data_IF_367356578684
#
_entry.id   IF_367356578684
#
_cell.length_a   1.000
_cell.length_b   1.000
_cell.length_c   1.000
_cell.angle_alpha   90.00
_cell.angle_beta   90.00
_cell.angle_gamma   90.00
#
_symmetry.space_group_name_H-M   'P 1'
#
loop_
_entity.id
_entity.type
_entity.pdbx_description
1 polymer ?
#
# COMPACT_ATOMS: atom_id res chain seq x y z
N UNK A 1 12.81 -23.49 -13.77
CA UNK A 1 11.79 -22.34 -13.61
C UNK A 1 12.01 -21.76 -12.22
N UNK A 2 11.86 -22.51 -11.52
CA UNK A 2 11.56 -21.56 -10.31
C UNK A 2 13.20 -21.14 -9.80
N UNK A 3 14.43 -21.76 -9.86
CA UNK A 3 15.88 -20.98 -9.55
C UNK A 3 16.07 -19.44 -10.23
N UNK A 4 15.91 -19.80 -11.73
CA UNK A 4 15.89 -17.97 -12.24
C UNK A 4 15.05 -17.16 -11.70
N UNK A 5 13.93 -17.63 -11.77
CA UNK A 5 13.17 -16.19 -11.00
C UNK A 5 13.69 -15.95 -9.68
N UNK A 6 14.28 -16.36 -8.79
CA UNK A 6 14.79 -15.92 -7.25
C UNK A 6 16.18 -15.29 -7.93
N UNK A 7 16.88 -16.18 -8.56
CA UNK A 7 18.23 -15.30 -8.92
C UNK A 7 17.87 -13.95 -9.67
N UNK A 8 16.83 -14.08 -10.47
CA UNK A 8 16.68 -12.33 -11.49
C UNK A 8 16.47 -11.38 -10.34
N UNK A 9 15.97 -12.06 -9.20
CA UNK A 9 15.57 -10.19 -7.73
C UNK A 9 16.20 -10.34 -7.17
N UNK A 10 17.63 -11.00 -6.90
CA UNK A 10 18.72 -11.05 -6.14
C UNK A 10 19.11 -9.51 -6.46
N UNK A 11 19.30 -8.38 -5.88
CA UNK A 11 19.86 -7.03 -5.47
C UNK A 11 21.29 -7.29 -5.20
N UNK A 12 22.28 -6.88 -5.53
CA UNK A 12 23.79 -6.47 -4.95
C UNK A 12 23.92 -5.61 -4.08
N UNK A 13 24.06 -5.70 -2.20
CA UNK A 13 24.04 -4.12 -2.03
C UNK A 13 25.47 -3.96 -1.76
N UNK A 14 25.50 -2.71 -2.88
CA UNK A 14 26.72 -2.34 -3.38
C UNK A 14 27.35 -0.96 -2.71
N UNK A 15 26.58 -0.75 -1.52
CA UNK A 15 27.05 0.14 0.04
C UNK A 15 26.72 -0.48 1.44
N UNK A 16 27.43 -0.87 2.37
CA UNK A 16 27.41 -1.35 3.27
C UNK A 16 26.02 -0.21 4.33
N UNK A 17 25.65 -1.04 5.59
CA UNK A 17 24.51 -1.07 5.77
C UNK A 17 24.76 0.76 6.70
N UNK A 18 26.41 0.95 7.44
CA UNK A 18 26.63 2.01 7.84
C UNK A 18 26.47 3.17 6.60
N UNK A 19 26.78 2.82 5.54
CA UNK A 19 27.26 4.06 4.06
C UNK A 19 25.83 4.35 4.04
N UNK A 20 24.89 3.58 4.26
CA UNK A 20 23.24 3.60 3.85
C UNK A 20 22.49 4.45 5.28
N UNK A 21 22.87 4.11 6.20
CA UNK A 21 22.53 4.75 7.81
C UNK A 21 23.35 6.28 7.22
N UNK A 22 24.34 6.39 7.08
CA UNK A 22 24.96 8.29 7.08
C UNK A 22 24.35 9.05 5.94
N UNK A 23 24.25 8.23 4.59
CA UNK A 23 22.98 8.51 3.69
C UNK A 23 21.67 9.12 4.13
N UNK A 24 20.83 8.76 4.85
CA UNK A 24 19.32 8.49 5.62
C UNK A 24 19.79 9.73 6.37
N UNK A 25 20.79 9.38 7.27
CA UNK A 25 20.77 10.96 7.96
C UNK A 25 21.25 11.93 7.53
N UNK A 26 21.37 12.53 6.18
CA UNK A 26 22.18 13.33 5.70
C UNK A 26 20.93 14.07 5.00
N UNK A 27 19.89 12.94 4.13
CA UNK A 27 18.40 13.05 4.22
C UNK A 27 17.88 14.38 5.37
N UNK A 28 17.68 13.48 6.23
CA UNK A 28 17.23 13.94 7.67
C UNK A 28 17.80 15.43 7.92
N UNK A 29 19.27 15.84 7.52
CA UNK A 29 19.37 16.90 7.91
C UNK A 29 19.71 17.92 6.89
N UNK A 30 18.59 17.97 5.66
CA UNK A 30 18.42 18.84 4.45
C UNK A 30 19.76 18.30 3.81
N UNK A 31 20.72 18.11 3.03
CA UNK A 31 21.48 17.81 2.41
C UNK A 31 20.83 18.05 0.78
N UNK A 32 21.48 19.16 -0.10
CA UNK A 32 21.09 19.31 -1.48
C UNK A 32 22.14 19.21 -2.58
N UNK A 33 21.31 19.10 -3.59
CA UNK A 33 22.53 19.23 -4.56
C UNK A 33 23.16 17.77 -5.09
N UNK A 34 24.35 17.65 -5.64
CA UNK A 34 25.27 16.23 -5.55
C UNK A 34 25.29 15.27 -4.37
N UNK A 35 25.14 15.85 -3.50
CA UNK A 35 25.14 15.23 -1.81
C UNK A 35 23.61 14.12 -1.71
N UNK A 36 22.99 15.07 -2.30
CA UNK A 36 21.62 14.52 -1.90
C UNK A 36 21.40 13.21 -3.01
N UNK A 37 21.81 13.64 -3.97
CA UNK A 37 21.54 12.37 -4.97
C UNK A 37 22.08 10.98 -4.77
N UNK A 38 23.54 11.81 -4.13
CA UNK A 38 24.30 10.35 -3.91
C UNK A 38 23.27 9.60 -2.90
N UNK A 39 23.03 9.94 -1.92
CA UNK A 39 22.29 9.82 -0.96
C UNK A 39 21.21 8.78 -0.81
N UNK A 40 20.49 9.51 -2.08
CA UNK A 40 19.39 8.96 -2.51
C UNK A 40 19.43 7.24 -3.69
N UNK A 41 20.60 7.63 -4.37
CA UNK A 41 20.93 6.11 -4.73
C UNK A 41 21.26 5.29 -3.57
N UNK A 42 22.32 5.63 -2.55
CA UNK A 42 22.35 4.47 -1.82
C UNK A 42 20.87 3.90 -0.86
N UNK A 43 20.22 4.47 -0.68
CA UNK A 43 18.81 4.38 -0.46
C UNK A 43 17.87 3.75 -1.36
N UNK A 44 18.06 3.79 -2.63
CA UNK A 44 17.21 3.21 -3.55
C UNK A 44 17.71 2.00 -3.53
N UNK A 45 19.22 1.40 -3.78
CA UNK A 45 19.86 0.52 -3.61
C UNK A 45 19.72 -0.56 -2.80
N UNK A 46 19.56 -0.30 -1.24
CA UNK A 46 18.96 -0.92 -0.31
C UNK A 46 17.64 -0.81 -0.17
N UNK A 47 16.74 0.11 -0.79
CA UNK A 47 15.33 -0.27 -1.03
C UNK A 47 15.16 -1.60 -2.00
N UNK A 48 15.80 -1.75 -3.17
CA UNK A 48 16.01 -2.67 -4.27
C UNK A 48 16.47 -4.26 -3.51
N UNK A 49 17.21 -4.34 -2.59
CA UNK A 49 18.00 -5.32 -1.73
C UNK A 49 16.81 -6.18 -1.51
N UNK A 50 15.50 -5.11 -0.94
CA UNK A 50 14.50 -5.94 -0.39
C UNK A 50 13.49 -6.29 -1.27
N UNK A 51 13.58 -6.51 -2.43
CA UNK A 51 12.74 -7.57 -3.93
C UNK A 51 13.06 -8.61 -3.29
N UNK A 52 14.11 -9.01 -2.88
CA UNK A 52 14.47 -11.24 -2.73
C UNK A 52 13.68 -11.25 -1.38
N UNK A 53 13.80 -10.56 -0.26
CA UNK A 53 13.22 -10.87 0.98
C UNK A 53 11.34 -10.66 1.06
N UNK A 54 11.13 -9.79 -0.10
CA UNK A 54 9.88 -9.98 -0.13
C UNK A 54 9.31 -11.19 -1.03
N UNK A 55 9.90 -11.59 -1.73
CA UNK A 55 9.79 -12.43 -2.89
C UNK A 55 9.55 -13.73 -1.71
N UNK A 56 10.20 -14.13 -1.23
CA UNK A 56 10.17 -15.24 0.07
C UNK A 56 9.57 -14.91 1.10
N UNK A 57 9.06 -14.18 1.32
CA UNK A 57 7.61 -13.43 2.40
C UNK A 57 6.63 -13.82 1.72
N UNK A 58 6.29 -13.52 0.39
CA UNK A 58 5.00 -13.77 0.05
C UNK A 58 4.83 -15.23 -0.56
N UNK A 59 6.16 -15.71 -0.66
CA UNK A 59 5.57 -17.31 -1.10
C UNK A 59 5.41 -18.30 0.34
N UNK A 60 6.03 -17.75 1.84
CA UNK A 60 5.65 -17.83 2.75
C UNK A 60 4.31 -17.50 2.95
N UNK A 61 4.02 -16.54 3.01
CA UNK A 61 2.72 -16.48 3.05
C UNK A 61 1.38 -16.93 2.13
N UNK A 62 1.70 -16.96 0.61
CA UNK A 62 0.52 -17.85 -0.17
C UNK A 62 1.01 -18.88 0.24
N UNK A 63 2.22 -19.82 0.93
CA UNK A 63 1.62 -21.59 1.59
C UNK A 63 0.51 -20.97 2.74
N UNK A 64 1.05 -19.84 3.33
CA UNK A 64 0.15 -20.18 4.61
C UNK A 64 -1.63 -19.74 4.54
N UNK A 65 -1.72 -18.87 3.55
CA UNK A 65 -3.32 -18.60 3.44
C UNK A 65 -3.92 -19.76 2.48
N UNK A 66 -2.63 -20.61 1.66
CA UNK A 66 -3.46 -21.97 1.11
C UNK A 66 -4.41 -23.08 1.72
N UNK A 67 -3.37 -23.04 3.35
CA UNK A 67 -4.08 -24.05 4.37
C UNK A 67 -5.16 -23.55 5.15
N UNK A 68 -5.41 -22.20 4.96
CA UNK A 68 -6.60 -21.83 5.64
C UNK A 68 -7.61 -21.62 4.60
N UNK A 69 -7.78 -21.14 3.41
CA UNK A 69 -8.32 -21.41 2.26
C UNK A 69 -8.40 -21.83 1.18
N UNK A 70 -8.90 -23.45 0.97
CA UNK A 70 -8.79 -24.51 0.04
C UNK A 70 -9.41 -24.00 -1.55
N UNK A 71 -10.02 -23.03 -1.44
CA UNK A 71 -10.52 -22.25 -2.76
C UNK A 71 -9.72 -21.63 -2.99
N UNK A 72 -8.92 -21.07 -2.58
CA UNK A 72 -7.70 -20.35 -3.12
C UNK A 72 -8.21 -18.99 -3.16
N UNK A 73 -9.06 -18.23 -2.81
CA UNK A 73 -9.64 -16.78 -2.69
C UNK A 73 -8.94 -15.52 -1.97
N UNK A 74 -8.26 -16.59 -1.20
CA UNK A 74 -7.79 -15.48 -0.17
C UNK A 74 -6.14 -14.41 -1.14
N UNK A 75 -6.58 -13.28 -1.25
CA UNK A 75 -5.56 -12.65 -1.97
C UNK A 75 -3.74 -12.00 -1.68
N UNK A 76 -3.43 -12.71 -2.04
CA UNK A 76 -1.71 -12.76 -1.72
C UNK A 76 -0.95 -11.63 -2.18
N UNK A 77 -0.25 -10.42 -2.02
CA UNK A 77 0.41 -9.40 -2.36
C UNK A 77 1.25 -8.91 -1.98
N UNK A 78 2.16 -8.06 -2.91
CA UNK A 78 3.64 -7.83 -2.03
C UNK A 78 4.09 -6.47 -2.85
N UNK A 79 4.56 -5.43 -2.33
CA UNK A 79 4.43 -3.99 -1.96
C UNK A 79 6.14 -3.69 -1.36
N UNK A 80 6.77 -3.30 -2.61
CA UNK A 80 7.92 -2.11 -2.14
C UNK A 80 7.15 -0.81 -1.92
N UNK A 81 7.45 -0.27 -0.68
CA UNK A 81 7.97 1.49 -0.41
C UNK A 81 7.70 1.81 -1.30
N UNK A 82 7.31 3.12 -1.70
CA UNK A 82 8.16 4.11 -2.61
C UNK A 82 9.06 4.74 -2.23
N UNK A 83 10.20 4.85 -3.00
CA UNK A 83 11.34 5.84 -2.62
C UNK A 83 11.01 7.52 -1.86
N UNK A 84 10.01 7.66 -2.82
CA UNK A 84 9.81 9.12 -2.30
C UNK A 84 9.12 9.32 -0.91
N UNK A 85 8.23 8.13 -0.49
CA UNK A 85 7.65 8.09 0.55
C UNK A 85 8.88 8.04 1.66
N UNK A 86 10.06 7.36 1.45
CA UNK A 86 10.94 6.82 2.48
C UNK A 86 11.73 7.98 2.58
N UNK A 87 11.77 8.63 1.55
CA UNK A 87 12.46 10.06 1.90
C UNK A 87 11.86 11.29 2.57
N UNK A 88 10.61 11.15 2.05
CA UNK A 88 9.05 11.91 3.25
C UNK A 88 9.34 11.42 4.89
N UNK A 89 9.55 10.62 4.68
CA UNK A 89 9.57 9.71 5.88
C UNK A 89 11.26 9.95 7.16
N UNK A 90 11.91 10.25 6.08
CA UNK A 90 13.34 10.72 6.37
C UNK A 90 13.26 11.88 6.97
N UNK A 91 13.09 12.84 5.95
CA UNK A 91 12.62 14.42 6.57
C UNK A 91 11.55 14.43 7.57
N UNK A 92 10.90 13.93 7.75
CA UNK A 92 9.90 14.02 9.19
C UNK A 92 10.97 14.55 10.28
N UNK A 93 10.88 15.39 10.89
CA UNK A 93 11.01 15.77 12.53
C UNK A 93 11.20 14.20 13.26
N UNK A 94 9.82 14.16 13.17
CA UNK A 94 9.84 12.54 14.25
C UNK A 94 8.59 11.75 13.29
N UNK A 95 8.59 10.21 13.93
CA UNK A 95 7.09 9.98 13.24
C UNK A 95 5.75 10.47 14.09
N UNK A 96 5.52 11.25 15.24
CA UNK A 96 4.92 11.60 15.99
C UNK A 96 4.77 13.04 16.12
N UNK A 97 4.63 13.98 14.97
CA UNK A 97 4.90 15.30 14.83
C UNK A 97 5.54 16.00 15.87
N UNK A 98 6.91 16.05 15.79
CA UNK A 98 7.85 16.13 16.91
C UNK A 98 8.18 16.08 18.44
N UNK A 99 6.87 14.97 18.89
CA UNK A 99 7.09 14.84 20.39
C UNK A 99 8.25 13.67 20.82
N UNK A 100 8.66 12.98 19.74
CA UNK A 100 10.01 12.95 19.70
C UNK A 100 11.40 12.66 19.02
N UNK A 101 12.33 12.77 19.83
CA UNK A 101 13.37 13.26 18.78
C UNK A 101 13.70 11.93 18.35
N UNK A 102 13.45 10.86 18.13
CA UNK A 102 13.69 9.73 17.48
C UNK A 102 13.61 9.64 15.95
N UNK A 103 15.12 9.79 15.57
CA UNK A 103 15.56 9.66 14.39
C UNK A 103 15.53 8.18 14.00
N UNK A 104 14.09 7.47 12.94
CA UNK A 104 14.00 6.35 12.22
C UNK A 104 15.66 5.73 12.04
N UNK A 105 16.28 4.65 11.82
CA UNK A 105 17.06 4.23 11.67
C UNK A 105 16.57 3.87 10.03
N UNK A 106 17.12 3.57 9.08
CA UNK A 106 16.71 3.25 7.95
C UNK A 106 16.38 1.53 7.73
N UNK A 107 17.92 1.10 8.27
CA UNK A 107 18.22 -0.20 7.70
C UNK A 107 17.44 -1.06 9.22
N UNK A 108 16.22 -0.35 10.21
CA UNK A 108 15.38 -0.69 11.57
C UNK A 108 13.94 -0.69 10.72
N UNK A 109 14.01 -0.16 9.52
CA UNK A 109 13.10 0.29 9.19
C UNK A 109 12.12 -0.93 8.70
N UNK A 110 10.77 -1.61 8.71
CA UNK A 110 10.25 -2.77 8.67
C UNK A 110 9.22 -2.44 7.48
N UNK A 111 8.65 -1.39 7.18
CA UNK A 111 7.82 -0.88 6.15
C UNK A 111 8.47 -0.68 4.83
N UNK A 112 9.52 -0.98 4.50
CA UNK A 112 10.31 -0.63 3.27
C UNK A 112 10.18 -1.78 2.26
N UNK A 113 9.71 -2.73 3.05
CA UNK A 113 8.83 -4.53 2.18
C UNK A 113 7.95 -4.29 3.11
N UNK A 114 6.52 -4.82 1.70
CA UNK A 114 5.43 -5.21 2.48
C UNK A 114 4.91 -6.46 1.84
N UNK A 115 3.99 -7.39 3.00
CA UNK A 115 3.25 -8.24 2.57
C UNK A 115 1.96 -7.57 2.99
N UNK A 116 1.35 -8.37 1.93
CA UNK A 116 -0.49 -8.12 2.48
C UNK A 116 -1.46 -9.12 2.35
N UNK A 117 -2.33 -9.94 3.05
CA UNK A 117 -3.39 -10.88 3.05
C UNK A 117 -4.68 -10.43 3.04
N UNK A 118 -5.54 -10.53 2.37
CA UNK A 118 -6.55 -9.82 1.87
C UNK A 118 -7.49 -11.22 2.34
N UNK A 119 -8.34 -11.22 3.64
CA UNK A 119 -8.69 -12.73 3.61
C UNK A 119 -10.74 -12.54 3.58
N UNK A 120 -11.13 -13.08 3.47
CA UNK A 120 -13.25 -12.67 3.53
C UNK A 120 -13.66 -12.43 4.62
N UNK A 121 -12.99 -13.07 6.19
CA UNK A 121 -13.51 -12.13 7.24
C UNK A 121 -12.53 -12.51 8.42
N UNK A 122 -12.99 -12.21 9.57
CA UNK A 122 -12.40 -12.47 10.93
C UNK A 122 -12.07 -13.76 11.76
N UNK A 123 -12.69 -14.72 10.48
CA UNK A 123 -12.15 -15.91 11.20
C UNK A 123 -10.62 -16.24 10.60
N UNK A 124 -11.04 -16.10 9.24
CA UNK A 124 -9.92 -16.54 8.47
C UNK A 124 -8.97 -15.87 8.61
N UNK A 125 -8.74 -14.49 9.22
CA UNK A 125 -7.72 -13.21 9.25
C UNK A 125 -6.98 -14.27 10.70
N UNK A 126 -7.88 -14.26 11.79
CA UNK A 126 -7.30 -15.19 13.41
C UNK A 126 -7.20 -16.25 12.70
N UNK A 127 -7.46 -17.76 11.61
CA UNK A 127 -6.66 -18.58 11.30
C UNK A 127 -5.56 -18.55 10.53
N UNK A 128 -5.58 -17.61 9.84
CA UNK A 128 -4.04 -17.34 9.36
C UNK A 128 -3.29 -16.25 9.96
N UNK A 129 -3.58 -15.76 11.09
CA UNK A 129 -2.51 -15.30 12.01
C UNK A 129 -2.32 -16.44 12.94
N UNK A 130 -2.92 -17.52 13.55
CA UNK A 130 -2.34 -18.33 14.25
C UNK A 130 -1.18 -19.00 13.78
N UNK A 131 -1.38 -19.43 12.07
CA UNK A 131 -1.21 -20.52 11.08
C UNK A 131 0.61 -19.74 11.25
N UNK A 132 0.66 -18.29 11.02
CA UNK A 132 2.11 -17.43 10.96
C UNK A 132 2.62 -17.80 11.90
N UNK A 133 2.34 -17.26 12.94
CA UNK A 133 2.76 -17.12 14.71
C UNK A 133 3.15 -18.63 14.74
N UNK A 134 2.58 -19.92 14.52
CA UNK A 134 2.89 -20.80 15.14
C UNK A 134 4.18 -21.77 13.90
N UNK A 135 4.48 -20.47 12.92
CA UNK A 135 5.26 -20.83 11.68
C UNK A 135 6.55 -21.27 11.99
N UNK A 136 7.36 -22.76 11.93
CA UNK A 136 8.48 -22.75 12.02
C UNK A 136 9.97 -22.74 11.10
N UNK A 137 8.98 -21.48 10.38
CA UNK A 137 10.18 -20.90 9.10
C UNK A 137 11.48 -20.58 9.77
N UNK A 138 12.37 -20.27 8.68
CA UNK A 138 13.64 -19.32 9.09
C UNK A 138 13.41 -17.76 9.06
N UNK A 139 11.99 -17.46 8.74
CA UNK A 139 11.88 -16.10 9.20
C UNK A 139 10.89 -15.57 10.57
N UNK A 140 11.42 -15.04 11.01
CA UNK A 140 10.85 -15.08 12.60
C UNK A 140 9.83 -13.59 12.76
N UNK A 141 9.17 -13.65 13.48
CA UNK A 141 7.82 -12.36 13.71
C UNK A 141 8.80 -11.47 15.00
N UNK A 142 9.04 -10.94 14.98
CA UNK A 142 9.97 -9.79 16.22
C UNK A 142 8.76 -9.27 16.81
N UNK A 143 7.49 -9.03 16.02
CA UNK A 143 6.53 -7.84 17.09
C UNK A 143 5.27 -7.63 15.94
N UNK A 144 4.11 -8.72 16.83
CA UNK A 144 2.24 -8.47 16.71
C UNK A 144 2.36 -7.00 16.49
N UNK A 145 1.33 -6.23 15.92
CA UNK A 145 0.44 -5.40 16.29
C UNK A 145 -0.61 -5.99 15.84
N UNK A 146 -1.67 -6.11 16.85
CA UNK A 146 -3.01 -6.10 17.08
C UNK A 146 -4.20 -5.29 16.97
N UNK A 147 -4.63 -4.65 15.88
CA UNK A 147 -5.98 -3.54 15.22
C UNK A 147 -7.02 -3.86 14.77
N UNK A 148 -7.23 -5.12 15.02
CA UNK A 148 -8.62 -6.02 15.28
C UNK A 148 -9.58 -4.43 15.75
N UNK A 149 -9.37 -3.85 17.40
CA UNK A 149 -10.29 -2.93 17.72
C UNK A 149 -9.64 -1.31 16.55
N UNK A 150 -10.55 -0.61 16.18
CA UNK A 150 -10.06 0.71 15.80
C UNK A 150 -9.47 1.39 16.36
N UNK A 151 -7.87 2.06 16.01
CA UNK A 151 -7.14 2.95 16.22
C UNK A 151 -8.16 4.33 16.48
N UNK A 152 -7.56 5.38 16.71
CA UNK A 152 -8.31 6.37 16.68
C UNK A 152 -8.32 7.34 15.09
N UNK A 153 -7.64 6.72 14.10
CA UNK A 153 -8.08 6.91 13.11
C UNK A 153 -8.71 6.09 12.11
N UNK A 154 -9.47 5.25 13.08
CA UNK A 154 -10.57 4.27 12.36
C UNK A 154 -9.59 3.13 12.03
N UNK A 155 -8.64 3.15 11.94
CA UNK A 155 -7.67 1.96 10.94
C UNK A 155 -8.09 0.22 11.76
N UNK A 156 -8.52 -0.40 11.22
CA UNK A 156 -8.37 -2.20 11.45
C UNK A 156 -7.22 -3.05 11.03
N UNK A 157 -7.01 -3.90 11.55
CA UNK A 157 -5.87 -5.02 10.94
C UNK A 157 -4.98 -5.70 11.70
N UNK A 158 -4.39 -6.54 11.50
CA UNK A 158 -3.13 -6.98 12.29
C UNK A 158 -2.16 -6.93 11.54
N UNK A 159 -0.80 -6.38 11.82
CA UNK A 159 0.35 -6.22 11.37
C UNK A 159 1.66 -6.97 12.12
N UNK A 160 2.31 -8.03 11.65
CA UNK A 160 3.69 -8.37 11.79
C UNK A 160 4.53 -8.48 10.86
N UNK A 161 5.88 -7.86 12.18
CA UNK A 161 7.01 -7.31 11.68
C UNK A 161 7.71 -8.56 12.07
N UNK A 162 8.02 -9.12 10.43
CA UNK A 162 9.20 -9.99 10.12
C UNK A 162 10.66 -9.78 10.03
N UNK A 163 11.55 -10.60 10.73
CA UNK A 163 12.74 -10.83 10.00
C UNK A 163 13.18 -12.13 9.37
N UNK A 164 13.82 -12.15 7.85
CA UNK A 164 14.27 -12.87 6.91
C UNK A 164 15.69 -13.16 7.24
N UNK A 165 15.68 -15.00 7.45
CA UNK A 165 16.66 -15.59 7.90
C UNK A 165 17.26 -14.86 9.25
N UNK A 166 16.57 -14.85 10.07
CA UNK A 166 16.94 -14.49 11.68
C UNK A 166 17.78 -15.01 12.49
N UNK A 167 18.15 -16.61 12.14
CA UNK A 167 18.90 -17.29 12.30
C UNK A 167 20.23 -18.24 11.91
N UNK A 168 19.79 -17.50 10.73
CA UNK A 168 21.35 -18.07 9.92
C UNK A 168 22.32 -16.83 9.83
N UNK A 169 23.67 -17.49 10.58
CA UNK A 169 25.07 -16.93 10.63
C UNK A 169 25.59 -16.79 8.93
N UNK A 170 25.04 -16.63 8.16
CA UNK A 170 25.39 -16.71 6.52
C UNK A 170 25.73 -15.01 6.36
N UNK A 171 26.70 -14.66 6.03
CA UNK A 171 27.00 -13.51 5.57
C UNK A 171 26.19 -12.68 4.72
N UNK A 172 25.14 -12.95 3.91
CA UNK A 172 23.83 -12.44 2.95
C UNK A 172 23.14 -10.79 3.06
N UNK A 173 23.83 -10.27 2.36
CA UNK A 173 23.55 -9.23 2.59
C UNK A 173 21.50 -8.38 2.90
N UNK A 174 21.04 -9.83 2.26
CA UNK A 174 19.67 -9.71 2.61
C UNK A 174 19.00 -10.15 4.04
N UNK A 175 20.07 -10.75 4.78
CA UNK A 175 19.65 -11.31 6.19
C UNK A 175 19.06 -10.53 7.08
N UNK A 176 18.33 -10.94 7.75
CA UNK A 176 18.16 -10.05 9.15
C UNK A 176 17.27 -8.59 8.60
N UNK A 177 16.80 -8.41 6.97
CA UNK A 177 15.88 -7.18 6.65
C UNK A 177 14.31 -7.43 7.18
N UNK A 178 14.08 -6.59 7.17
CA UNK A 178 12.50 -6.49 7.89
C UNK A 178 11.48 -6.39 6.92
N UNK A 179 10.42 -7.17 7.26
CA UNK A 179 8.90 -7.46 6.39
C UNK A 179 7.96 -6.95 6.96
N UNK A 180 7.53 -6.48 6.79
CA UNK A 180 6.01 -6.23 7.58
C UNK A 180 5.00 -7.31 6.67
N UNK A 181 3.99 -7.80 7.21
CA UNK A 181 3.24 -8.52 6.89
C UNK A 181 1.77 -7.92 7.27
N UNK A 182 0.80 -7.87 6.84
CA UNK A 182 -0.12 -6.72 6.93
C UNK A 182 -1.88 -8.06 6.34
N UNK A 183 -2.21 -8.61 7.65
CA UNK A 183 -3.54 -9.41 7.57
C UNK A 183 -4.85 -8.42 8.02
N UNK A 184 -5.96 -8.48 6.72
CA UNK A 184 -6.86 -7.44 6.31
C UNK A 184 -8.04 -8.60 5.72
N UNK A 185 -9.58 -8.19 6.08
CA UNK A 185 -10.65 -8.52 6.04
C UNK A 185 -10.83 -7.67 4.19
N UNK A 186 -11.33 -7.88 3.04
CA UNK A 186 -11.66 -7.85 2.27
C UNK A 186 -12.33 -6.20 2.90
N UNK A 187 -13.19 -6.33 3.99
CA UNK A 187 -13.83 -4.63 4.02
C UNK A 187 -12.60 -3.59 4.82
N UNK A 188 -12.26 -4.41 6.03
CA UNK A 188 -10.90 -3.61 6.18
C UNK A 188 -9.82 -3.05 5.02
N UNK A 189 -9.94 -3.88 3.99
CA UNK A 189 -8.88 -3.66 3.03
C UNK A 189 -9.61 -2.26 2.19
N UNK A 190 -10.98 -2.70 1.76
CA UNK A 190 -11.92 -1.89 1.17
C UNK A 190 -12.25 -0.20 2.05
N UNK A 191 -11.96 -0.18 3.15
CA UNK A 191 -12.15 0.91 3.86
C UNK A 191 -10.57 1.75 3.82
N UNK A 192 -9.45 1.08 3.86
CA UNK A 192 -8.12 1.58 4.22
C UNK A 192 -8.01 1.86 2.46
N UNK A 193 -8.52 1.26 1.56
CA UNK A 193 -8.07 1.69 -0.03
C UNK A 193 -9.08 3.31 0.16
N UNK A 194 -9.94 3.01 0.52
CA UNK A 194 -10.77 4.48 -0.18
C UNK A 194 -10.21 5.62 0.82
N UNK A 195 -9.65 5.63 2.11
CA UNK A 195 -9.11 6.62 3.53
C UNK A 195 -7.39 6.80 1.89
N UNK A 196 -7.09 6.15 0.96
CA UNK A 196 -6.07 6.51 0.47
C UNK A 196 -6.28 6.99 -0.60
N UNK A 197 -7.34 6.86 -1.31
CA UNK A 197 -8.15 7.43 -2.41
C UNK A 197 -8.33 9.19 -2.51
N UNK A 198 -9.11 9.12 -0.48
CA UNK A 198 -9.47 10.74 -0.16
C UNK A 198 -8.25 11.33 -0.47
N UNK A 199 -7.37 10.88 0.60
CA UNK A 199 -5.98 11.48 0.83
C UNK A 199 -5.36 12.02 -1.08
N UNK A 200 -5.54 10.88 -1.97
CA UNK A 200 -5.23 11.58 -3.02
C UNK A 200 -6.03 12.25 -3.81
N UNK A 201 -7.26 12.16 -3.99
CA UNK A 201 -8.05 13.44 -4.41
C UNK A 201 -8.45 14.52 -3.75
N UNK A 202 -8.52 14.42 -2.37
CA UNK A 202 -8.53 15.77 -1.95
C UNK A 202 -6.72 16.45 -1.22
N UNK A 203 -5.82 16.21 -2.28
CA UNK A 203 -4.24 16.45 -1.55
C UNK A 203 -3.92 16.19 -0.39
N UNK A 204 -4.89 15.67 0.69
CA UNK A 204 -4.47 15.68 2.19
C UNK A 204 -3.67 14.20 2.67
N UNK A 205 -3.10 14.21 3.64
CA UNK A 205 -2.33 12.88 4.56
C UNK A 205 -3.17 12.79 5.44
N UNK A 206 -4.36 12.38 5.74
CA UNK A 206 -4.88 12.15 6.81
C UNK A 206 -4.04 10.38 7.50
N UNK A 207 -3.44 9.57 6.33
CA UNK A 207 -2.97 8.57 6.51
C UNK A 207 -1.46 8.65 7.34
N UNK A 208 -0.74 9.62 6.96
CA UNK A 208 0.19 10.46 7.66
C UNK A 208 0.63 11.24 8.45
N UNK A 209 -0.47 12.25 8.66
CA UNK A 209 -0.59 13.22 9.92
C UNK A 209 -1.66 13.08 10.65
N UNK A 210 -1.35 13.32 11.51
CA UNK A 210 -2.41 13.70 12.51
C UNK A 210 -3.49 14.78 12.60
N UNK A 211 -2.80 15.96 12.19
CA UNK A 211 -3.44 17.69 12.17
C UNK A 211 -4.48 17.70 10.67
N UNK A 212 -5.00 19.05 11.17
CA UNK A 212 -5.76 18.95 10.60
C UNK A 212 -7.28 18.19 9.89
N UNK A 213 -8.22 18.89 8.90
CA UNK A 213 -9.31 17.90 8.27
C UNK A 213 -10.08 17.28 9.55
N UNK A 214 -10.61 17.62 10.52
CA UNK A 214 -11.46 16.76 11.25
C UNK A 214 -12.75 16.02 11.21
N UNK A 215 -13.60 16.66 10.32
CA UNK A 215 -14.58 15.95 8.99
C UNK A 215 -14.05 14.50 9.00
N UNK A 216 -12.97 14.73 8.17
CA UNK A 216 -12.65 13.67 7.61
C UNK A 216 -12.13 12.64 8.24
N UNK A 217 -11.70 13.23 9.21
CA UNK A 217 -10.91 12.51 10.66
C UNK A 217 -12.08 11.49 11.09
N UNK A 218 -13.18 12.24 11.61
CA UNK A 218 -14.35 11.74 12.13
C UNK A 218 -15.06 10.90 11.20
N UNK A 219 -15.18 11.12 9.91
CA UNK A 219 -15.76 9.84 9.02
C UNK A 219 -15.15 8.81 8.92
N UNK A 220 -13.46 8.76 8.96
CA UNK A 220 -12.74 7.66 8.40
C UNK A 220 -12.92 7.12 10.06
N UNK A 221 -12.77 7.29 11.21
CA UNK A 221 -12.82 7.38 12.34
C UNK A 221 -14.40 6.58 12.67
N UNK A 222 -15.51 6.53 12.54
CA UNK A 222 -17.04 6.39 12.64
C UNK A 222 -16.76 5.10 11.51
N UNK A 223 -16.96 5.20 10.31
CA UNK A 223 -17.00 3.85 9.60
C UNK A 223 -15.70 3.11 10.03
N UNK A 224 -14.63 3.48 10.50
CA UNK A 224 -13.78 2.40 11.12
C UNK A 224 -14.51 1.31 11.99
N UNK A 225 -14.83 2.31 13.15
CA UNK A 225 -15.89 1.38 14.06
C UNK A 225 -16.92 0.76 14.08
N UNK A 226 -17.97 1.19 12.78
CA UNK A 226 -18.71 0.18 12.31
C UNK A 226 -18.07 -0.59 11.35
N UNK A 227 -17.21 -0.65 10.13
CA UNK A 227 -16.71 -1.83 9.65
C UNK A 227 -16.90 -3.17 11.16
N UNK A 228 -15.38 -2.36 12.10
CA UNK A 228 -15.06 -3.58 13.24
C UNK A 228 -16.03 -3.72 13.75
N UNK A 229 -17.35 -3.20 13.78
CA UNK A 229 -18.72 -3.50 14.45
C UNK A 229 -19.45 -5.07 13.54
N UNK A 230 -19.34 -4.86 12.21
CA UNK A 230 -20.03 -5.45 10.67
C UNK A 230 -19.30 -6.98 11.33
N UNK A 231 -18.02 -6.71 11.60
CA UNK A 231 -16.90 -7.61 11.22
C UNK A 231 -17.03 -8.61 12.05
N UNK A 232 -17.59 -8.11 13.29
CA UNK A 232 -17.13 -9.06 14.87
C UNK A 232 -15.97 -8.82 15.61
N UNK A 233 -15.40 -7.80 15.26
CA UNK A 233 -13.93 -7.52 15.56
C UNK A 233 -13.84 -6.45 17.11
N UNK A 234 -14.91 -5.79 16.94
CA UNK A 234 -15.64 -5.13 18.20
C UNK A 234 -17.14 -5.28 18.32
N UNK A 235 -17.58 -4.99 19.43
CA UNK A 235 -19.10 -4.87 19.47
C UNK A 235 -19.24 -3.56 20.34
N UNK A 236 -19.96 -2.60 19.46
CA UNK A 236 -20.72 -1.41 19.72
C UNK A 236 -22.38 -1.87 20.48
N UNK A 237 -23.00 -0.95 21.19
CA UNK A 237 -24.37 -1.02 21.27
C UNK A 237 -25.13 -0.39 20.28
N UNK A 238 -26.56 -1.06 20.41
CA UNK A 238 -27.32 -0.13 19.57
C UNK A 238 -27.19 1.34 19.57
N UNK A 239 -27.64 1.85 20.53
CA UNK A 239 -27.45 3.68 20.56
C UNK A 239 -25.95 4.14 19.87
N UNK A 240 -24.84 3.75 20.41
CA UNK A 240 -23.81 3.86 20.05
C UNK A 240 -23.96 3.38 18.25
N UNK A 241 -24.05 2.96 17.60
CA UNK A 241 -24.65 2.46 16.67
C UNK A 241 -25.82 3.30 15.69
N UNK A 242 -26.94 3.71 16.18
CA UNK A 242 -27.59 4.97 15.39
C UNK A 242 -26.85 6.00 15.70
N UNK A 243 -26.08 6.50 16.67
CA UNK A 243 -25.43 7.94 17.08
C UNK A 243 -24.65 8.15 15.52
N UNK A 244 -23.01 6.97 15.43
CA UNK A 244 -22.30 6.86 14.44
C UNK A 244 -22.99 6.66 12.83
N UNK A 245 -24.14 6.26 12.99
CA UNK A 245 -24.97 6.36 11.56
C UNK A 245 -25.17 7.17 11.35
N UNK A 246 -25.63 8.40 11.84
CA UNK A 246 -26.83 9.58 11.97
C UNK A 246 -25.59 10.42 11.55
N UNK A 247 -24.84 10.25 12.17
CA UNK A 247 -23.89 11.31 12.32
C UNK A 247 -22.51 11.03 11.01
N UNK A 248 -22.71 9.58 10.71
CA UNK A 248 -21.67 9.46 9.31
C UNK A 248 -22.42 9.88 8.25
N UNK A 249 -23.68 10.23 8.08
CA UNK A 249 -24.91 10.39 7.30
C UNK A 249 -24.58 11.73 6.88
N UNK A 250 -24.54 12.68 7.80
CA UNK A 250 -24.19 13.84 7.75
C UNK A 250 -22.65 14.38 7.36
N UNK A 251 -22.23 13.73 7.80
CA UNK A 251 -20.67 13.76 7.04
C UNK A 251 -20.58 13.18 5.61
N UNK A 252 -21.07 12.32 5.30
CA UNK A 252 -21.02 12.19 3.77
C UNK A 252 -21.71 12.77 2.58
N UNK A 253 -22.76 13.09 3.62
CA UNK A 253 -23.43 14.40 2.15
C UNK A 253 -22.67 15.56 2.43
N UNK A 254 -22.38 16.01 3.73
CA UNK A 254 -21.60 17.14 3.54
C UNK A 254 -19.80 16.85 2.83
N UNK A 255 -19.01 15.62 3.07
CA UNK A 255 -17.88 15.61 2.28
C UNK A 255 -18.27 14.86 0.63
N UNK A 256 -19.47 14.03 0.45
CA UNK A 256 -19.64 14.18 -0.77
C UNK A 256 -18.53 12.62 -1.15
N UNK A 257 -19.34 11.99 -0.02
CA UNK A 257 -17.39 10.55 -0.18
C UNK A 257 -17.88 9.33 -0.94
N UNK A 258 -19.11 9.26 -1.37
CA UNK A 258 -19.46 8.38 -2.67
C UNK A 258 -19.63 8.87 -3.67
N UNK A 259 -19.93 10.39 -4.03
CA UNK A 259 -19.28 10.78 -4.94
C UNK A 259 -17.90 10.74 -5.86
N UNK A 260 -17.21 11.27 -5.10
CA UNK A 260 -15.95 11.41 -5.01
C UNK A 260 -14.81 9.93 -5.01
N UNK A 261 -15.60 8.96 -4.46
CA UNK A 261 -15.23 7.79 -4.89
C UNK A 261 -15.44 7.29 -6.48
N UNK A 262 -17.09 7.19 -6.59
CA UNK A 262 -17.37 7.08 -7.46
C UNK A 262 -16.69 7.65 -9.02
N UNK A 263 -16.46 8.92 -9.13
CA UNK A 263 -15.00 9.83 -9.73
C UNK A 263 -14.25 9.48 -10.05
N UNK A 264 -13.39 8.72 -9.05
CA UNK A 264 -11.95 8.13 -9.09
C UNK A 264 -12.12 6.72 -9.88
N UNK A 265 -13.12 5.89 -9.38
CA UNK A 265 -13.96 4.75 -9.75
C UNK A 265 -13.85 4.56 -11.33
N UNK A 266 -14.67 6.16 -12.07
CA UNK A 266 -15.08 6.50 -13.35
C UNK A 266 -13.55 6.46 -14.41
N UNK A 267 -12.95 7.52 -13.50
CA UNK A 267 -11.51 8.06 -14.01
C UNK A 267 -10.17 6.83 -14.61
N UNK A 268 -10.76 5.93 -13.69
CA UNK A 268 -9.94 4.34 -13.46
C UNK A 268 -10.78 3.65 -14.50
N UNK A 269 -11.96 3.95 -14.92
CA UNK A 269 -12.48 2.84 -15.78
C UNK A 269 -12.44 3.43 -17.29
N UNK A 270 -12.15 5.10 -17.39
CA UNK A 270 -11.71 5.81 -18.22
C UNK A 270 -10.44 5.44 -19.34
N UNK A 271 -9.67 4.71 -18.20
CA UNK A 271 -8.61 4.00 -18.66
C UNK A 271 -8.77 3.00 -19.44
N UNK A 272 -9.41 2.04 -19.61
CA UNK A 272 -9.95 0.77 -19.77
C UNK A 272 -11.07 1.58 -21.01
N UNK A 273 -11.30 2.10 -22.00
CA UNK A 273 -12.06 2.79 -22.47
C UNK A 273 -11.30 2.39 -23.58
N UNK A 274 -12.10 1.99 -24.62
CA UNK A 274 -12.31 1.38 -25.98
C UNK A 274 -11.14 2.26 -27.10
N UNK A 275 -10.67 3.41 -26.69
CA UNK A 275 -9.95 4.10 -27.25
C UNK A 275 -8.52 4.11 -27.14
N UNK A 276 -8.21 4.24 -25.44
CA UNK A 276 -6.83 3.34 -25.25
C UNK A 276 -6.62 2.18 -25.02
N UNK A 277 -7.35 1.08 -24.97
CA UNK A 277 -7.41 -0.42 -26.05
C UNK A 277 -7.20 -0.43 -27.64
N UNK A 278 -7.77 0.37 -28.21
CA UNK A 278 -6.70 0.29 -29.82
C UNK A 278 -5.42 1.19 -30.09
N UNK A 279 -5.13 1.56 -29.22
CA UNK A 279 -3.69 1.90 -29.31
C UNK A 279 -2.72 0.82 -28.40
N UNK A 280 -3.18 0.09 -27.50
CA UNK A 280 -2.39 -0.76 -27.00
C UNK A 280 -2.53 -2.39 -27.68
N UNK A 281 -1.46 -3.18 -27.55
CA UNK A 281 -1.24 -4.31 -27.92
C UNK A 281 -1.86 -5.26 -27.51
N UNK A 282 -2.84 -6.00 -28.45
CA UNK A 282 -4.03 -7.23 -27.77
C UNK A 282 -3.19 -8.18 -26.90
N UNK A 283 -2.54 -8.58 -27.48
CA UNK A 283 -1.61 -9.98 -27.06
C UNK A 283 -0.40 -9.80 -26.14
N UNK A 284 -0.33 -8.56 -25.53
CA UNK A 284 0.38 -8.25 -24.69
C UNK A 284 0.87 -9.31 -23.63
N UNK A 285 1.86 -9.65 -23.28
CA UNK A 285 2.94 -10.36 -22.35
C UNK A 285 4.01 -9.87 -21.67
N UNK A 286 4.61 -8.82 -21.09
CA UNK A 286 4.77 -8.44 -20.17
C UNK A 286 4.66 -7.55 -19.04
N UNK A 287 4.58 -5.78 -19.06
CA UNK A 287 4.45 -5.03 -18.11
C UNK A 287 3.37 -4.02 -18.49
N UNK A 288 2.68 -3.22 -17.65
CA UNK A 288 2.11 -1.80 -17.99
C UNK A 288 2.20 -0.60 -17.08
N UNK A 289 2.83 -0.01 -17.54
CA UNK A 289 2.93 1.54 -16.32
C UNK A 289 1.66 2.28 -16.53
N UNK A 290 0.79 2.19 -15.78
CA UNK A 290 -0.35 3.47 -15.26
C UNK A 290 -0.11 4.37 -14.58
N UNK A 291 -0.08 5.82 -15.16
CA UNK A 291 0.16 6.66 -15.10
C UNK A 291 -0.92 7.80 -14.52
N UNK A 292 -1.74 7.86 -13.40
CA UNK A 292 -2.33 9.49 -13.31
C UNK A 292 -2.08 10.35 -12.81
N UNK A 293 -2.02 11.68 -13.65
CA UNK A 293 -1.38 13.32 -13.49
C UNK A 293 -2.72 14.11 -13.40
N UNK A 294 -2.37 15.06 -12.61
CA UNK A 294 -3.39 16.49 -12.18
C UNK A 294 -3.59 16.37 -13.98
N UNK A 295 -4.62 17.18 -14.41
CA UNK A 295 -4.92 17.46 -15.18
C UNK A 295 -4.66 19.09 -15.82
N UNK A 296 -3.26 19.61 -15.81
CA UNK A 296 -2.91 21.06 -15.58
C UNK A 296 -3.11 21.89 -17.43
N UNK A 297 -4.07 23.14 -16.90
CA UNK A 297 -4.69 23.66 -18.24
C UNK A 297 -3.28 24.60 -18.86
N UNK A 298 -3.44 24.97 -19.96
CA UNK A 298 -2.03 25.71 -20.39
C UNK A 298 -2.06 27.33 -19.51
N UNK A 299 -3.07 27.23 -18.48
CA UNK A 299 -2.90 28.67 -17.75
C UNK A 299 -2.85 28.21 -16.39
N UNK A 300 -1.80 26.87 -16.35
CA UNK A 300 -1.31 26.70 -14.93
C UNK A 300 -2.31 26.70 -13.39
N UNK A 301 -3.67 26.47 -13.86
CA UNK A 301 -5.19 25.93 -12.80
C UNK A 301 -5.47 24.65 -13.35
N UNK A 302 -5.59 24.14 -11.50
CA UNK A 302 -5.71 22.59 -11.70
C UNK A 302 -7.46 22.90 -12.43
N UNK A 303 -7.51 21.97 -12.87
CA UNK A 303 -9.46 21.43 -13.58
C UNK A 303 -9.86 20.72 -12.46
N UNK A 304 -9.25 19.88 -11.44
CA UNK A 304 -10.00 18.37 -11.01
C UNK A 304 -9.87 17.51 -11.20
N UNK A 305 -9.46 17.49 -12.94
CA UNK A 305 -9.49 16.17 -14.09
C UNK A 305 -8.17 15.87 -13.45
N UNK A 306 -8.15 14.18 -14.15
CA UNK A 306 -7.09 13.25 -14.06
C UNK A 306 -6.99 12.54 -15.37
N UNK A 307 -5.36 13.17 -16.09
CA UNK A 307 -4.64 12.08 -17.18
C UNK A 307 -4.60 11.50 -16.42
N UNK A 308 -4.99 10.00 -17.37
CA UNK A 308 -4.43 8.74 -17.39
C UNK A 308 -3.84 8.14 -18.56
N UNK A 309 -2.39 7.66 -17.95
CA UNK A 309 -1.77 6.74 -19.44
C UNK A 309 -1.46 5.76 -19.08
N UNK A 310 -0.77 4.90 -20.30
CA UNK A 310 -0.74 3.22 -20.21
C UNK A 310 0.40 2.81 -20.89
N UNK A 311 1.49 2.89 -20.77
CA UNK A 311 2.81 2.69 -21.36
C UNK A 311 2.64 0.53 -21.16
N UNK A 312 2.84 0.19 -22.65
CA UNK A 312 3.44 -1.57 -22.31
C UNK A 312 4.45 -1.59 -22.45
N UNK A 313 5.40 -2.38 -21.82
CA UNK A 313 6.43 -2.71 -21.49
C UNK A 313 6.83 -4.48 -21.89
N UNK A 314 7.87 -5.17 -22.85
CA UNK A 314 7.63 -6.55 -22.90
C UNK A 314 8.42 -7.11 -21.82
N UNK A 315 8.45 -8.41 -21.42
CA UNK A 315 9.55 -9.26 -20.58
C UNK A 315 10.37 -8.71 -20.39
N UNK A 316 11.70 -8.41 -21.41
CA UNK A 316 12.80 -8.23 -21.28
C UNK A 316 13.32 -7.00 -21.63
N UNK A 317 12.06 -6.02 -21.43
CA UNK A 317 11.92 -4.16 -20.84
C UNK A 317 12.17 -4.13 -19.37
N UNK A 318 12.11 -5.09 -18.71
CA UNK A 318 11.87 -5.01 -17.58
C UNK A 318 12.53 -4.19 -16.59
N UNK A 319 14.01 -3.89 -16.87
CA UNK A 319 14.96 -2.75 -15.67
C UNK A 319 14.54 -1.22 -16.89
N UNK A 320 13.95 -1.37 -18.01
CA UNK A 320 13.54 0.36 -18.68
C UNK A 320 11.82 0.15 -17.81
N UNK A 321 11.60 -0.30 -17.46
CA UNK A 321 10.11 -0.56 -16.97
C UNK A 321 10.13 0.04 -16.11
N UNK A 322 11.24 -0.29 -15.03
CA UNK A 322 11.40 -0.14 -13.73
C UNK A 322 12.10 1.40 -13.31
N UNK A 323 13.03 1.65 -14.37
CA UNK A 323 13.79 2.46 -14.35
C UNK A 323 12.81 3.84 -15.11
N UNK A 324 11.22 3.63 -15.39
CA UNK A 324 10.62 4.73 -16.49
C UNK A 324 9.70 5.07 -14.86
N UNK A 325 9.19 3.73 -13.94
CA UNK A 325 8.28 3.75 -12.97
C UNK A 325 9.20 4.50 -12.00
N UNK A 326 10.61 4.32 -11.82
CA UNK A 326 11.28 5.11 -10.86
C UNK A 326 11.04 6.55 -11.09
N UNK A 327 11.29 7.06 -12.25
CA UNK A 327 11.03 8.56 -12.71
C UNK A 327 9.77 8.65 -12.62
N UNK A 328 8.64 7.99 -12.94
CA UNK A 328 7.30 8.73 -12.35
C UNK A 328 6.85 8.74 -10.93
N UNK A 329 7.67 7.88 -10.10
CA UNK A 329 7.68 7.25 -8.55
C UNK A 329 8.57 8.96 -7.89
N UNK A 330 9.26 9.34 -8.36
CA UNK A 330 10.04 10.63 -8.10
C UNK A 330 9.30 12.22 -8.69
N UNK A 331 8.50 12.23 -9.53
CA UNK A 331 8.05 13.16 -9.77
C UNK A 331 6.36 13.53 -9.36
N UNK A 332 6.29 14.39 -8.60
CA UNK A 332 5.73 14.74 -7.84
C UNK A 332 4.11 15.57 -8.22
N UNK A 333 4.10 15.78 -10.01
CA UNK A 333 2.77 15.72 -10.51
C UNK A 333 2.14 14.12 -10.88
N UNK A 334 3.18 13.38 -10.98
CA UNK A 334 1.85 12.31 -10.81
C UNK A 334 1.48 11.14 -9.69
N UNK A 335 0.12 11.36 -9.35
CA UNK A 335 -0.31 11.19 -8.25
C UNK A 335 0.01 9.34 -8.02
N UNK A 336 -0.28 8.88 -9.29
CA UNK A 336 -0.40 7.59 -9.03
C UNK A 336 0.62 6.65 -10.69
N UNK A 337 1.51 6.11 -10.03
CA UNK A 337 2.38 5.52 -11.24
C UNK A 337 2.43 3.75 -10.63
N UNK A 338 1.63 3.08 -11.10
CA UNK A 338 2.42 1.76 -10.99
C UNK A 338 2.45 0.56 -12.34
N UNK A 339 3.37 -0.49 -11.71
CA UNK A 339 3.77 -0.94 -13.31
C UNK A 339 3.12 -2.28 -12.81
N UNK A 340 2.11 -2.85 -13.70
CA UNK A 340 2.01 -4.07 -13.86
C UNK A 340 2.41 -5.46 -14.75
N UNK A 341 3.09 -6.43 -14.32
CA UNK A 341 2.96 -7.54 -14.80
C UNK A 341 1.94 -8.40 -15.44
N UNK A 342 1.73 -9.17 -16.71
CA UNK A 342 0.25 -9.19 -16.79
C UNK A 342 0.44 -10.26 -18.25
N UNK A 343 0.19 -11.39 -18.17
CA UNK A 343 -0.13 -12.12 -19.50
C UNK A 343 -0.95 -12.11 -20.74
N UNK A 344 -2.13 -10.93 -20.35
CA UNK A 344 -3.05 -10.48 -21.38
C UNK A 344 -3.75 -9.11 -20.54
N UNK A 345 -4.13 -7.82 -21.51
CA UNK A 345 -4.72 -7.07 -21.26
C UNK A 345 -6.20 -7.00 -20.35
N UNK A 346 -6.79 -8.00 -20.70
CA UNK A 346 -7.81 -8.34 -19.99
C UNK A 346 -7.23 -8.86 -18.34
N UNK A 347 -6.11 -8.78 -18.22
CA UNK A 347 -5.82 -9.40 -16.33
C UNK A 347 -5.77 -7.50 -15.74
N UNK A 348 -5.33 -6.72 -16.64
CA UNK A 348 -5.23 -5.31 -16.23
C UNK A 348 -6.40 -5.47 -15.08
N UNK A 349 -7.78 -5.24 -15.35
CA UNK A 349 -9.29 -5.53 -14.48
C UNK A 349 -8.78 -6.08 -13.54
N UNK A 350 -8.17 -7.35 -13.65
CA UNK A 350 -7.81 -8.67 -12.86
C UNK A 350 -6.72 -8.07 -11.67
N UNK A 351 -5.89 -7.29 -12.02
CA UNK A 351 -4.69 -6.84 -11.02
C UNK A 351 -5.25 -5.45 -10.33
N UNK A 352 -6.34 -4.47 -10.70
CA UNK A 352 -6.65 -4.31 -10.23
C UNK A 352 -7.81 -3.93 -9.53
N UNK A 353 -8.89 -5.52 -9.04
CA UNK A 353 -10.04 -5.90 -8.31
C UNK A 353 -10.07 -4.69 -6.98
N UNK A 354 -8.73 -4.73 -6.65
CA UNK A 354 -8.63 -4.33 -5.21
C UNK A 354 -8.79 -2.38 -4.91
N UNK A 355 -9.05 -1.91 -6.26
CA UNK A 355 -9.07 -0.30 -6.02
C UNK A 355 -10.73 0.00 -6.02
N UNK A 356 -11.10 -0.55 -7.38
CA UNK A 356 -12.65 -0.87 -7.74
C UNK A 356 -13.64 -1.91 -7.36
N UNK A 357 -13.42 -3.28 -6.68
CA UNK A 357 -13.96 -3.96 -5.67
C UNK A 357 -13.87 -2.61 -4.49
N UNK A 358 -12.63 -2.53 -4.18
CA UNK A 358 -12.84 -2.14 -2.70
C UNK A 358 -13.69 -0.66 -2.58
N UNK A 359 -13.68 0.14 -3.84
CA UNK A 359 -14.47 1.31 -3.57
C UNK A 359 -16.24 1.18 -3.75
N UNK A 360 -16.22 -0.06 -4.52
CA UNK A 360 -17.82 -0.64 -4.43
C UNK A 360 -18.20 -1.14 -3.34
N UNK A 361 -17.51 -2.36 -2.30
CA UNK A 361 -17.31 -2.66 -1.25
C UNK A 361 -17.73 -1.48 0.01
N UNK A 362 -16.82 -0.66 -0.24
CA UNK A 362 -16.96 0.21 1.13
C UNK A 362 -18.30 0.89 0.51
N UNK A 363 -18.31 1.60 -0.65
CA UNK A 363 -19.88 2.26 -1.21
C UNK A 363 -21.17 1.62 -0.90
N UNK A 364 -20.81 0.17 -0.86
CA UNK A 364 -21.88 -0.88 -0.22
C UNK A 364 -22.01 -0.52 1.31
N UNK A 365 -21.20 -0.96 1.95
CA UNK A 365 -21.12 -0.65 3.37
C UNK A 365 -21.89 0.70 3.83
N UNK A 366 -21.29 1.77 3.34
CA UNK A 366 -21.88 3.05 3.67
C UNK A 366 -23.52 2.78 3.20
N UNK A 367 -23.92 2.55 2.26
CA UNK A 367 -25.24 2.56 1.93
C UNK A 367 -26.33 1.95 2.83
N UNK A 368 -25.26 0.38 3.29
CA UNK A 368 -26.36 0.01 4.43
C UNK A 368 -26.08 0.65 5.90
N UNK A 369 -25.71 1.53 6.17
CA UNK A 369 -25.54 1.81 7.42
C UNK A 369 -25.95 3.84 7.39
N UNK A 370 -25.74 4.38 6.41
CA UNK A 370 -26.93 5.64 6.26
C UNK A 370 -27.74 5.29 5.47
N UNK A 371 -28.43 4.75 4.65
CA UNK A 371 -29.25 4.62 3.69
C UNK A 371 -30.92 3.80 4.56
N UNK A 372 -30.62 3.54 5.76
CA UNK A 372 -31.23 2.60 6.83
C UNK A 372 -31.93 3.59 8.31
N UNK A 373 -30.89 4.89 8.03
CA UNK A 373 -31.20 6.18 9.44
C UNK A 373 -31.71 7.21 8.21
#
# INVERSE_FOLDING_TARGET
MGSEVYQSQKCELKYSKSQIEKAARKIRHGCEGAEREEAIKMIQNFRELHLYPLMLMKNHLDRAAKKVDKENKIIVARRLKRLSTIIDKLERPSLDGGATNNAIALTRMQDIGGCRAIVRNIEQLKKLKDRLVKSRSKHKILKEYDYLTPKPSGYSGIHLAYSCFDEENGNNPWSKTKIEVQLRTELQHAWATSLEIIDTLENIKLKTSNEGHPEWRRFFYLSGCLVAHDEGACILDDETIKNYQTELKTLEEALSVRSKLSTYTFAMKLTSDANLKKSLPKNHNGFFLVRMRNAITKNGKDTGKFLVSVKPFRKKESEQALQELNKDDADPEVLIAVLLATNNIKSLKKAYPNYFGSTNQFGRFLSRHIDTV
#
